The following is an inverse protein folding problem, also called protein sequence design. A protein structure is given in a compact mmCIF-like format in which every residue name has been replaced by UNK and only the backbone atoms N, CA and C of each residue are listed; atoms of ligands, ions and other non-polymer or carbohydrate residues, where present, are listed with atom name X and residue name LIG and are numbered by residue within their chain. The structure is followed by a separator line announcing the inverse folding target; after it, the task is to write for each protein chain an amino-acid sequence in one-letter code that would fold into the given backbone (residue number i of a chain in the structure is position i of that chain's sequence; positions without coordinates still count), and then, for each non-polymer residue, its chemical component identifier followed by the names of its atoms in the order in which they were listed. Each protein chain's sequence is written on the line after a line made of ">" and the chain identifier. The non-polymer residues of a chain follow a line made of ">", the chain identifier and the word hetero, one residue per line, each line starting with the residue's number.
data_IF_799461522993
#
_entry.id   IF_799461522993
#
_cell.length_a   1.000
_cell.length_b   1.000
_cell.length_c   1.000
_cell.angle_alpha   90.00
_cell.angle_beta   90.00
_cell.angle_gamma   90.00
#
_symmetry.space_group_name_H-M   'P 1'
#
loop_
_entity.id
_entity.type
_entity.pdbx_description
1 polymer ?
#
# COMPACT_ATOMS: atom_id res chain seq x y z
N UNK A 1 -13.31 -13.99 3.42
CA UNK A 1 -12.21 -14.50 3.86
C UNK A 1 -10.53 -13.45 3.51
N UNK A 2 -10.35 -13.49 4.64
CA UNK A 2 -9.33 -12.22 4.91
C UNK A 2 -7.86 -12.77 4.30
N UNK A 3 -6.61 -11.93 3.57
CA UNK A 3 -6.15 -11.91 2.94
C UNK A 3 -4.87 -13.03 3.13
N UNK A 4 -4.88 -13.24 4.56
CA UNK A 4 -3.84 -14.16 5.34
C UNK A 4 -4.02 -15.62 5.63
N UNK A 5 -5.68 -15.92 5.52
CA UNK A 5 -6.25 -16.61 5.10
C UNK A 5 -6.54 -17.39 3.81
N UNK A 6 -6.47 -16.69 3.02
CA UNK A 6 -5.99 -17.55 1.20
C UNK A 6 -4.45 -17.79 1.16
N UNK A 7 -3.53 -16.51 1.90
CA UNK A 7 -1.46 -16.77 1.40
C UNK A 7 -2.09 -18.08 2.29
N UNK A 8 -2.17 -18.68 3.67
CA UNK A 8 -2.27 -19.89 4.52
C UNK A 8 -3.09 -21.02 3.25
N UNK A 9 -3.89 -20.66 2.11
CA UNK A 9 -4.07 -21.83 1.19
C UNK A 9 -3.23 -21.91 -0.02
N UNK A 10 -1.75 -21.27 -0.10
CA UNK A 10 -1.05 -21.38 -1.47
C UNK A 10 -1.49 -19.94 -2.21
N UNK A 11 -2.40 -19.37 -2.29
CA UNK A 11 -2.68 -18.31 -2.75
C UNK A 11 -1.33 -17.28 -3.09
N UNK A 12 -0.90 -16.93 -4.29
CA UNK A 12 0.09 -16.16 -4.30
C UNK A 12 -0.33 -14.84 -4.15
N UNK A 13 0.28 -13.49 -4.23
CA UNK A 13 -0.11 -11.97 -3.82
C UNK A 13 -0.88 -11.49 -5.01
N UNK A 14 -0.64 -12.01 -6.51
CA UNK A 14 -1.43 -11.48 -7.28
C UNK A 14 -2.99 -12.37 -7.26
N UNK A 15 -3.01 -13.26 -7.07
CA UNK A 15 -4.22 -14.16 -6.78
C UNK A 15 -5.25 -13.82 -5.79
N UNK A 16 -4.78 -13.50 -4.60
CA UNK A 16 -5.13 -12.71 -3.18
C UNK A 16 -5.73 -11.12 -4.05
N UNK A 17 -5.38 -10.42 -4.77
CA UNK A 17 -5.45 -9.16 -5.45
C UNK A 17 -6.76 -9.75 -6.22
N UNK A 18 -6.41 -10.54 -7.10
CA UNK A 18 -7.87 -11.26 -7.96
C UNK A 18 -8.65 -11.45 -7.10
N UNK A 19 -8.88 -12.02 -6.10
CA UNK A 19 -9.80 -12.35 -5.43
C UNK A 19 -10.52 -11.56 -4.72
N UNK A 20 -9.57 -9.94 -4.36
CA UNK A 20 -10.69 -8.89 -3.55
C UNK A 20 -11.06 -7.87 -4.57
N UNK A 21 -10.27 -7.45 -5.61
CA UNK A 21 -10.60 -6.68 -6.91
C UNK A 21 -11.45 -7.35 -8.17
N UNK A 22 -11.50 -8.36 -8.30
CA UNK A 22 -11.70 -9.00 -9.70
C UNK A 22 -11.04 -9.22 -10.45
N UNK A 23 -11.40 -10.66 -11.30
CA UNK A 23 -10.49 -11.16 -12.17
C UNK A 23 -10.23 -10.58 -13.60
N UNK A 24 -10.52 -9.32 -13.46
CA UNK A 24 -10.52 -8.42 -14.73
C UNK A 24 -9.64 -7.10 -14.08
N UNK A 25 -9.10 -7.00 -12.93
CA UNK A 25 -8.14 -6.19 -13.08
C UNK A 25 -6.63 -6.27 -13.68
N UNK A 26 -5.75 -5.39 -13.79
CA UNK A 26 -5.00 -5.40 -14.41
C UNK A 26 -3.35 -5.08 -13.33
N UNK A 27 -2.92 -5.96 -13.14
CA UNK A 27 -2.19 -6.07 -12.23
C UNK A 27 -0.70 -5.75 -12.97
N UNK A 28 0.38 -4.10 -12.55
CA UNK A 28 1.01 -4.00 -13.45
C UNK A 28 1.82 -2.70 -13.09
N UNK A 29 3.08 -2.30 -13.72
CA UNK A 29 4.25 -1.27 -13.58
C UNK A 29 3.24 0.25 -13.86
N UNK A 30 3.40 0.65 -12.86
CA UNK A 30 3.18 2.61 -12.83
C UNK A 30 4.42 3.32 -12.71
N UNK A 31 4.71 4.34 -13.33
CA UNK A 31 5.63 5.04 -13.72
C UNK A 31 5.75 5.98 -12.25
N UNK A 32 6.84 5.46 -11.48
CA UNK A 32 6.72 6.04 -10.04
C UNK A 32 6.76 6.63 -9.22
N UNK A 33 5.97 7.19 -8.56
CA UNK A 33 5.99 8.49 -7.94
C UNK A 33 6.90 8.77 -6.54
N UNK A 34 8.09 9.11 -6.69
CA UNK A 34 8.91 9.18 -5.85
C UNK A 34 8.63 9.13 -4.07
N UNK A 35 7.89 10.54 -3.77
CA UNK A 35 6.88 11.31 -2.92
C UNK A 35 5.90 11.18 -2.06
N UNK A 36 5.61 10.86 -1.29
CA UNK A 36 4.10 11.09 -0.84
C UNK A 36 4.14 12.31 0.39
N UNK A 37 3.23 13.42 0.45
CA UNK A 37 2.99 14.51 1.68
C UNK A 37 2.00 13.59 2.50
N UNK A 38 2.48 13.15 3.69
CA UNK A 38 1.93 12.49 4.64
C UNK A 38 1.02 13.24 5.92
N UNK A 39 0.12 13.95 6.52
CA UNK A 39 -0.16 14.40 7.34
C UNK A 39 -0.47 13.70 8.90
N UNK A 40 0.69 14.39 9.74
CA UNK A 40 0.69 13.43 10.58
C UNK A 40 -0.57 13.83 11.94
N UNK A 41 -1.71 13.27 11.72
CA UNK A 41 -2.87 13.38 13.01
C UNK A 41 -2.52 13.86 13.91
N UNK A 42 -1.78 13.37 14.61
CA UNK A 42 -1.49 13.84 15.94
C UNK A 42 -0.99 15.05 16.39
N UNK A 43 -0.08 15.82 15.06
CA UNK A 43 0.75 17.36 15.50
C UNK A 43 0.67 17.79 14.41
N UNK A 44 -0.09 17.74 13.63
CA UNK A 44 -0.81 18.95 12.53
C UNK A 44 0.57 18.73 11.64
N UNK A 45 1.59 18.35 11.70
CA UNK A 45 2.83 18.07 10.00
C UNK A 45 2.34 17.50 9.31
N UNK A 46 3.40 17.61 8.52
CA UNK A 46 3.53 17.19 7.16
C UNK A 46 4.35 16.30 6.61
N UNK A 47 4.91 15.26 6.64
CA UNK A 47 5.90 14.41 6.48
C UNK A 47 6.46 14.58 4.69
N UNK A 48 6.99 14.68 4.37
CA UNK A 48 7.54 14.29 2.86
C UNK A 48 8.03 12.79 2.71
N UNK A 49 7.78 12.13 2.15
CA UNK A 49 8.49 10.16 2.35
C UNK A 49 8.76 10.07 1.30
N UNK A 50 9.44 9.02 0.97
CA UNK A 50 9.81 8.34 0.16
C UNK A 50 8.43 7.05 -0.28
N UNK A 51 7.94 6.87 -1.13
CA UNK A 51 6.77 5.88 -1.12
C UNK A 51 7.05 4.43 -0.58
N UNK A 52 7.80 4.38 -1.67
CA UNK A 52 8.71 2.83 -1.39
C UNK A 52 9.56 2.20 -0.45
N UNK A 53 10.33 3.32 0.55
CA UNK A 53 11.40 2.93 1.57
C UNK A 53 11.07 3.65 2.94
N UNK A 54 10.04 4.82 2.97
CA UNK A 54 10.19 5.19 4.07
C UNK A 54 8.10 5.38 4.33
N UNK A 55 7.42 5.18 3.85
CA UNK A 55 5.74 5.30 3.76
C UNK A 55 5.85 3.77 3.78
N UNK A 56 5.85 2.72 2.85
CA UNK A 56 4.87 1.64 2.64
C UNK A 56 5.31 0.44 3.25
N UNK A 57 6.35 0.41 3.70
CA UNK A 57 7.03 -0.81 4.48
C UNK A 57 6.29 -0.30 6.05
N UNK A 58 6.26 0.46 6.39
CA UNK A 58 5.53 0.95 8.01
C UNK A 58 4.06 0.89 7.48
N UNK A 59 3.14 1.17 6.08
CA UNK A 59 2.10 0.97 6.69
C UNK A 59 1.29 -0.56 6.20
N UNK A 60 2.42 -1.14 5.71
CA UNK A 60 2.00 -2.60 5.49
C UNK A 60 2.44 -3.72 6.92
N UNK A 61 3.27 -2.77 7.60
CA UNK A 61 3.32 -3.35 9.16
C UNK A 61 2.49 -2.67 10.09
N UNK A 62 2.11 -1.71 10.17
CA UNK A 62 0.58 -1.19 10.85
C UNK A 62 -0.39 -1.78 10.54
N UNK A 63 -0.97 -2.19 8.93
CA UNK A 63 -2.21 -2.99 8.63
C UNK A 63 -1.90 -4.38 8.55
N UNK A 64 -0.70 -5.31 8.81
CA UNK A 64 -0.76 -6.50 8.16
C UNK A 64 0.75 -7.21 8.63
N UNK A 65 0.40 -6.69 10.55
CA UNK A 65 1.84 -7.40 11.45
C UNK A 65 1.53 -9.12 11.42
N UNK A 66 2.97 -9.19 10.98
CA UNK A 66 3.14 -10.53 11.35
C UNK A 66 2.23 -11.97 10.32
N UNK A 67 2.00 -11.56 8.97
CA UNK A 67 1.69 -11.78 8.12
C UNK A 67 2.44 -12.95 7.60
N UNK A 68 1.27 -13.92 6.22
CA UNK A 68 2.03 -14.28 5.59
C UNK A 68 3.09 -13.72 4.12
N UNK A 69 3.86 -13.88 3.56
CA UNK A 69 4.36 -13.13 3.08
C UNK A 69 3.72 -12.72 1.52
N UNK A 70 3.08 -13.41 1.19
CA UNK A 70 2.13 -13.28 0.24
C UNK A 70 0.68 -12.24 0.09
N UNK A 71 0.41 -12.50 1.30
CA UNK A 71 -0.20 -11.45 2.08
C UNK A 71 0.34 -10.00 2.10
N UNK A 72 1.19 -9.98 2.76
CA UNK A 72 2.01 -8.59 2.81
C UNK A 72 2.38 -8.50 1.53
N UNK A 73 3.24 -9.03 0.46
CA UNK A 73 2.45 -8.49 -1.20
C UNK A 73 1.51 -7.76 -1.55
N UNK A 74 0.25 -8.40 -1.05
CA UNK A 74 -0.83 -7.94 -1.75
C UNK A 74 -1.25 -6.68 -0.81
N UNK A 75 -0.74 -6.28 0.40
CA UNK A 75 -1.47 -5.29 1.17
C UNK A 75 -0.18 -4.39 0.56
N UNK A 76 1.00 -4.67 0.21
CA UNK A 76 1.75 -3.33 -0.47
C UNK A 76 1.39 -3.14 -1.01
N UNK A 77 1.04 -3.73 -2.42
CA UNK A 77 0.68 -3.39 -3.94
C UNK A 77 -1.08 -2.49 -3.48
N UNK A 78 -1.93 -2.99 -3.10
CA UNK A 78 -3.34 -2.02 -2.72
C UNK A 78 -2.55 -1.11 -1.98
N UNK A 79 -1.81 -0.85 -0.71
CA UNK A 79 -1.30 0.12 -0.53
C UNK A 79 -0.63 1.25 -1.38
N UNK A 80 -0.09 1.32 -2.27
CA UNK A 80 0.34 1.57 -3.33
C UNK A 80 -0.23 2.17 -4.19
N UNK A 81 -1.01 1.26 -4.75
CA UNK A 81 -2.29 1.57 -5.22
C UNK A 81 -3.23 2.79 -4.64
N UNK A 82 -3.48 2.73 -3.61
CA UNK A 82 -3.97 4.20 -2.93
C UNK A 82 -3.10 5.09 -2.83
N UNK A 83 -2.42 5.04 -2.39
CA UNK A 83 -0.98 5.60 -2.39
C UNK A 83 -0.85 6.96 -3.82
N UNK A 84 -0.58 5.92 -4.56
CA UNK A 84 -0.35 6.91 -6.40
C UNK A 84 -1.99 7.37 -6.59
N UNK A 85 -3.22 6.89 -6.35
CA UNK A 85 -4.53 7.29 -6.31
C UNK A 85 -4.78 9.05 -5.83
N UNK A 86 -3.80 9.11 -4.21
CA UNK A 86 -3.93 9.83 -3.47
C UNK A 86 -2.92 10.90 -3.83
N UNK A 87 -1.78 10.45 -4.78
CA UNK A 87 -1.35 11.18 -5.53
C UNK A 87 -2.53 12.47 -6.33
N UNK A 88 -2.87 11.77 -7.32
CA UNK A 88 -4.20 12.26 -8.20
C UNK A 88 -4.84 12.70 -7.61
N UNK A 89 -5.35 12.37 -6.39
CA UNK A 89 -6.95 12.53 -5.64
C UNK A 89 -6.54 13.45 -4.24
N UNK A 90 -5.57 14.31 -3.79
CA UNK A 90 -4.91 14.46 -2.75
C UNK A 90 -6.17 14.53 -1.62
N UNK A 91 -6.19 13.83 -0.31
CA UNK A 91 -7.12 14.47 1.00
C UNK A 91 -7.54 15.39 0.91
N UNK A 92 -5.93 16.43 1.05
CA UNK A 92 -6.01 18.05 1.53
C UNK A 92 -5.31 18.76 0.47
N UNK A 93 -5.34 20.32 1.05
CA UNK A 93 -5.28 21.05 -0.26
C UNK A 93 -3.50 21.07 -0.46
N UNK A 94 -2.33 20.90 0.81
CA UNK A 94 -1.06 20.69 0.80
C UNK A 94 -0.42 18.92 1.27
N UNK A 95 -1.41 17.82 1.14
CA UNK A 95 -1.16 16.70 1.60
C UNK A 95 -1.54 15.83 1.08
N UNK A 96 -1.55 14.77 0.60
CA UNK A 96 -1.71 13.72 -0.02
C UNK A 96 -2.08 12.57 0.83
N UNK A 97 -2.43 12.57 1.55
CA UNK A 97 -2.91 11.71 2.58
C UNK A 97 -2.65 11.48 4.25
N UNK A 98 -3.91 11.41 5.13
CA UNK A 98 -3.99 11.27 6.36
C UNK A 98 -2.95 10.13 6.87
N UNK A 99 -2.30 9.94 8.18
CA UNK A 99 -1.49 8.60 8.71
C UNK A 99 -2.44 7.61 9.13
N UNK A 100 -3.84 8.16 9.63
CA UNK A 100 -4.76 7.01 9.93
C UNK A 100 -6.13 6.52 9.21
N UNK A 101 -6.98 6.04 9.64
CA UNK A 101 -8.25 5.70 9.25
C UNK A 101 -8.93 6.27 8.03
N UNK A 102 -9.00 7.38 8.09
CA UNK A 102 -8.96 8.34 6.96
C UNK A 102 -8.35 8.06 5.82
N UNK A 103 -6.99 7.61 5.11
CA UNK A 103 -6.78 6.73 4.23
C UNK A 103 -5.92 5.67 4.48
N UNK A 104 -4.92 5.84 5.44
CA UNK A 104 -3.61 4.30 5.50
C UNK A 104 -3.71 4.50 6.89
N UNK A 105 -3.41 3.57 7.73
CA UNK A 105 -2.18 3.70 9.08
C UNK A 105 -0.61 3.55 8.58
N UNK A 106 -0.07 5.27 8.72
CA UNK A 106 0.79 4.82 8.61
C UNK A 106 1.84 5.17 10.04
N UNK A 107 2.65 4.16 10.71
CA UNK A 107 3.44 4.05 12.27
C UNK A 107 4.64 4.28 12.25
N UNK A 108 5.28 5.38 11.91
CA UNK A 108 7.22 5.16 11.77
C UNK A 108 8.08 4.63 12.84
N UNK A 109 6.86 4.62 14.39
CA UNK A 109 7.53 4.08 15.14
C UNK A 109 7.49 2.89 15.47
N UNK A 110 7.15 2.03 14.07
CA UNK A 110 7.09 0.70 14.28
C UNK A 110 8.56 0.08 14.23
N UNK A 111 9.18 -1.38 14.51
CA UNK A 111 10.08 -1.70 14.30
C UNK A 111 10.00 -2.72 13.17
N UNK A 112 10.89 -2.40 11.84
CA UNK A 112 10.33 -3.48 10.67
C UNK A 112 11.06 -4.48 10.83
N UNK A 113 10.04 -5.68 10.14
CA UNK A 113 10.93 -6.86 9.91
C UNK A 113 11.22 -6.65 8.75
N UNK A 114 12.35 -7.91 8.08
CA UNK A 114 12.86 -7.74 6.84
C UNK A 114 11.43 -8.31 5.90
N UNK A 115 10.34 -9.29 5.91
CA UNK A 115 9.10 -8.89 5.18
C UNK A 115 8.50 -8.11 4.90
N UNK A 116 8.38 -7.43 5.65
CA UNK A 116 7.88 -5.93 5.75
C UNK A 116 8.87 -5.66 4.88
N UNK A 117 9.99 -4.85 5.17
CA UNK A 117 10.41 -4.13 3.48
C UNK A 117 10.44 -5.29 2.44
N UNK A 118 10.77 -6.21 2.08
CA UNK A 118 10.64 -6.96 1.32
C UNK A 118 9.47 -7.20 0.59
N UNK A 119 8.10 -7.21 0.86
CA UNK A 119 7.46 -6.97 0.52
C UNK A 119 7.01 -6.21 -0.08
N UNK A 120 7.19 -4.62 -0.23
CA UNK A 120 7.15 -3.50 -0.72
C UNK A 120 8.03 -3.97 -2.03
N UNK A 121 9.40 -3.69 -1.56
CA UNK A 121 10.23 -4.23 -2.58
C UNK A 121 10.37 -4.81 -3.79
N UNK A 122 9.82 -6.44 -3.71
CA UNK A 122 9.72 -7.19 -4.48
C UNK A 122 8.61 -7.09 -4.87
N UNK A 123 7.56 -6.14 -4.93
CA UNK A 123 6.39 -5.30 -5.62
C UNK A 123 6.40 -4.19 -6.41
N UNK A 124 7.65 -3.47 -6.19
CA UNK A 124 7.87 -2.34 -6.31
C UNK A 124 7.55 -1.80 -7.36
N UNK A 125 6.60 -0.67 -7.66
CA UNK A 125 6.30 -0.17 -8.87
C UNK A 125 4.99 -0.95 -9.26
N UNK A 126 4.28 -1.50 -8.60
CA UNK A 126 3.06 -2.77 -9.33
C UNK A 126 2.05 -1.66 -8.63
N UNK A 127 0.91 -1.30 -9.04
CA UNK A 127 -0.02 -1.01 -8.81
C UNK A 127 -1.20 -1.72 -9.73
N UNK A 128 -2.45 -1.88 -9.08
CA UNK A 128 -3.86 -2.52 -9.52
C UNK A 128 -4.12 -1.29 -10.49
N UNK A 129 -4.79 -1.54 -11.54
CA UNK A 129 -5.70 -0.96 -12.89
C UNK A 129 -7.22 -1.03 -13.29
N UNK A 130 -7.88 -0.62 -13.57
CA UNK A 130 -9.20 -0.72 -14.70
C UNK A 130 -8.83 -0.22 -15.54
N UNK A 131 -8.59 -0.92 -16.81
CA UNK A 131 -7.75 -0.26 -17.93
C UNK A 131 -6.38 0.27 -17.69
N UNK A 132 -6.21 1.55 -18.33
CA UNK A 132 -5.40 2.58 -18.35
C UNK A 132 -4.92 3.14 -16.68
N UNK A 133 -6.63 3.09 -16.21
CA UNK A 133 -6.60 3.66 -15.05
C UNK A 133 -6.54 3.08 -13.67
N UNK A 134 -5.47 4.11 -12.57
CA UNK A 134 -5.22 3.59 -11.20
C UNK A 134 -6.38 3.30 -10.26
N UNK A 135 -6.67 2.63 -10.06
CA UNK A 135 -8.38 2.35 -8.91
C UNK A 135 -8.05 2.94 -7.33
N UNK A 136 -9.41 3.43 -6.90
CA UNK A 136 -8.96 3.41 -5.57
C UNK A 136 -9.06 2.61 -4.79
N UNK A 137 -7.77 1.75 -4.29
CA UNK A 137 -7.59 0.61 -3.74
C UNK A 137 -8.01 0.71 -2.26
N UNK A 138 -8.99 0.35 -1.53
CA UNK A 138 -9.01 0.40 -0.21
C UNK A 138 -9.32 -1.18 0.33
#
# INVERSE_FOLDING_TARGET
>A
MQANALANKGYTWKNILKYFYGNDIIIGPKTPVETIRVYRSATGQIDVLNIETEYLPYVVAAENDIAPFESMKAQAVASRTFAYYKKEHPSGTNFDVYDDSRDQNYKPWLVLTDNEINSVSQTNGIVIKWGNVIICSF
#
